data_IF_186350781535
#
_entry.id   IF_186350781535
#
_cell.length_a   1.000
_cell.length_b   1.000
_cell.length_c   1.000
_cell.angle_alpha   90.00
_cell.angle_beta   90.00
_cell.angle_gamma   90.00
#
_symmetry.space_group_name_H-M   'P 1'
#
loop_
_entity.id
_entity.type
_entity.pdbx_description
1 polymer ?
#
# COMPACT_ATOMS: atom_id res chain seq x y z
N UNK A 1 0.20 -24.80 -4.40
CA UNK A 1 0.57 -23.93 -3.21
C UNK A 1 0.35 -22.21 -2.84
N UNK A 2 -0.04 -22.22 -2.10
CA UNK A 2 -1.17 -20.49 -1.99
C UNK A 2 0.44 -19.59 -1.66
N UNK A 3 -0.17 -18.18 -2.43
CA UNK A 3 0.73 -16.84 -2.81
C UNK A 3 0.41 -16.16 -2.65
N UNK A 4 0.76 -14.90 -1.75
CA UNK A 4 0.18 -13.91 -1.13
C UNK A 4 1.57 -12.82 -1.12
N UNK A 5 0.85 -11.29 -0.94
CA UNK A 5 1.98 -10.06 -0.88
C UNK A 5 2.25 -9.95 0.33
N UNK A 6 3.85 -9.38 0.13
CA UNK A 6 3.99 -8.81 1.19
C UNK A 6 4.90 -7.65 1.19
N UNK A 7 3.80 -6.47 1.81
CA UNK A 7 4.69 -4.92 1.37
C UNK A 7 3.57 -4.12 1.76
N UNK A 8 3.93 -2.48 1.61
CA UNK A 8 3.20 -1.50 2.29
C UNK A 8 3.04 -0.20 1.09
N UNK A 9 1.86 1.25 1.38
CA UNK A 9 1.90 1.73 0.59
C UNK A 9 3.30 2.77 0.74
N UNK A 10 3.72 3.69 0.33
CA UNK A 10 4.22 4.43 0.49
C UNK A 10 4.12 6.20 -0.38
N UNK A 11 3.84 7.00 0.27
CA UNK A 11 3.33 8.29 -0.91
C UNK A 11 4.52 8.96 -1.77
N UNK A 12 3.82 9.27 -2.72
CA UNK A 12 5.07 9.39 -3.98
C UNK A 12 5.88 10.60 -3.64
N UNK A 13 6.96 10.47 -3.78
CA UNK A 13 8.05 12.20 -3.73
C UNK A 13 8.24 12.12 -5.11
N UNK A 14 7.76 13.59 -5.00
CA UNK A 14 8.27 14.09 -6.31
C UNK A 14 7.72 15.75 -6.44
N UNK A 15 7.77 16.02 -6.11
CA UNK A 15 6.47 18.09 -6.51
C UNK A 15 6.66 18.35 -5.20
N UNK A 16 5.66 19.51 -5.35
CA UNK A 16 4.90 20.40 -4.61
C UNK A 16 3.22 19.87 -4.59
N UNK A 17 3.03 19.21 -5.63
CA UNK A 17 1.78 18.52 -5.71
C UNK A 17 1.60 17.50 -5.54
N UNK A 18 2.05 16.52 -5.05
CA UNK A 18 2.42 15.39 -4.78
C UNK A 18 1.40 15.39 -3.47
N UNK A 19 -0.07 14.57 -4.24
CA UNK A 19 -0.91 14.29 -3.14
C UNK A 19 -0.78 13.18 -2.36
N UNK A 20 0.03 12.72 -1.00
CA UNK A 20 0.42 11.80 -0.25
C UNK A 20 -0.45 10.56 -0.43
N UNK A 21 -1.97 11.15 -0.87
CA UNK A 21 -2.83 9.91 -1.40
C UNK A 21 -2.84 8.90 -2.69
N UNK A 22 -1.81 9.64 -3.41
CA UNK A 22 -1.54 9.12 -4.88
C UNK A 22 -0.61 7.74 -4.68
N UNK A 23 0.10 7.55 -3.93
CA UNK A 23 0.37 6.03 -3.38
C UNK A 23 0.03 5.37 -2.74
N UNK A 24 -1.26 5.11 -1.97
CA UNK A 24 -1.97 4.99 -1.18
C UNK A 24 -2.88 3.79 -2.25
N UNK A 25 -3.17 4.98 -3.52
CA UNK A 25 -4.60 4.61 -4.51
C UNK A 25 -3.95 3.52 -5.16
N UNK A 26 -2.37 3.92 -5.75
CA UNK A 26 -1.73 2.76 -6.44
C UNK A 26 -1.69 1.46 -6.05
N UNK A 27 -1.34 1.50 -4.31
CA UNK A 27 -0.96 0.22 -3.47
C UNK A 27 -2.48 -0.60 -3.77
N UNK A 28 -3.53 -0.22 -3.66
CA UNK A 28 -5.23 -0.74 -3.27
C UNK A 28 -5.27 -1.37 -4.72
N UNK A 29 -5.19 -0.63 -6.04
CA UNK A 29 -5.28 -1.44 -7.15
C UNK A 29 -4.55 -2.29 -7.75
N UNK A 30 -2.74 -2.43 -7.01
CA UNK A 30 -2.45 -3.73 -6.82
C UNK A 30 -2.87 -4.89 -6.18
N UNK A 31 -3.42 -4.38 -4.96
CA UNK A 31 -3.68 -5.52 -4.52
C UNK A 31 -5.24 -6.23 -4.88
N UNK A 32 -6.23 -5.75 -5.50
CA UNK A 32 -7.64 -5.68 -6.72
C UNK A 32 -6.78 -7.06 -7.94
N UNK A 33 -5.75 -6.39 -8.52
CA UNK A 33 -4.94 -7.05 -9.37
C UNK A 33 -4.59 -8.24 -9.14
N UNK A 34 -3.82 -8.55 -7.62
CA UNK A 34 -3.36 -9.55 -6.71
C UNK A 34 -4.82 -10.89 -6.69
N UNK A 35 -5.67 -10.14 -6.07
CA UNK A 35 -6.71 -11.06 -5.63
C UNK A 35 -7.32 -11.93 -7.29
N UNK A 36 -7.44 -10.82 -8.45
CA UNK A 36 -8.06 -11.35 -9.52
C UNK A 36 -6.85 -12.53 -9.86
N UNK A 37 -5.78 -12.29 -9.95
CA UNK A 37 -4.35 -13.52 -10.00
C UNK A 37 -4.41 -14.69 -8.94
N UNK A 38 -5.30 -14.69 -8.43
CA UNK A 38 -5.57 -16.12 -7.32
C UNK A 38 -4.44 -16.13 -5.96
N UNK A 39 -4.18 -14.65 -5.58
CA UNK A 39 -3.35 -14.43 -4.16
C UNK A 39 -3.77 -14.66 -3.23
N UNK A 40 -3.43 -15.41 -2.22
CA UNK A 40 -4.80 -15.99 -1.07
C UNK A 40 -4.54 -14.81 0.01
N UNK A 41 -3.26 -13.69 0.00
CA UNK A 41 -3.52 -12.98 1.31
C UNK A 41 -2.60 -12.01 0.83
N UNK A 42 -2.47 -10.72 1.87
CA UNK A 42 -1.43 -9.96 2.17
C UNK A 42 -1.27 -9.03 3.29
N UNK A 43 -0.15 -9.33 3.37
CA UNK A 43 0.59 -9.22 4.56
C UNK A 43 0.86 -7.43 4.44
N UNK A 44 0.17 -6.50 5.34
CA UNK A 44 0.89 -5.03 5.23
C UNK A 44 1.84 -4.56 6.23
N UNK A 45 2.57 -3.63 6.33
CA UNK A 45 3.80 -2.73 7.06
C UNK A 45 3.44 -2.08 7.48
N UNK A 46 3.17 -1.60 9.09
CA UNK A 46 2.81 -0.02 9.25
C UNK A 46 4.30 0.55 9.51
N UNK A 47 4.26 1.86 9.23
CA UNK A 47 5.36 2.43 9.32
C UNK A 47 4.78 4.18 10.24
N UNK A 48 5.81 4.04 11.78
CA UNK A 48 5.42 5.48 12.08
C UNK A 48 6.89 6.17 12.32
N UNK A 49 6.96 7.76 12.39
CA UNK A 49 8.27 8.38 11.96
C UNK A 49 8.65 8.24 11.65
N UNK A 50 8.99 7.50 10.38
CA UNK A 50 10.36 7.18 9.31
C UNK A 50 10.73 8.36 8.76
N UNK A 51 9.96 9.10 8.56
CA UNK A 51 10.08 10.55 7.51
C UNK A 51 9.66 10.21 5.92
N UNK A 52 9.55 8.79 5.53
CA UNK A 52 9.31 8.44 4.22
C UNK A 52 8.00 8.74 3.53
N UNK A 53 7.04 9.07 4.45
CA UNK A 53 5.46 9.10 4.14
C UNK A 53 4.85 7.83 3.63
N UNK A 54 5.04 6.33 4.76
CA UNK A 54 4.48 5.31 4.73
C UNK A 54 3.16 5.25 5.42
N UNK A 55 2.10 4.25 5.19
CA UNK A 55 1.38 3.96 6.05
C UNK A 55 1.42 3.93 7.43
N UNK A 56 0.44 4.41 8.20
CA UNK A 56 0.70 4.25 9.44
C UNK A 56 -0.68 3.55 10.30
N UNK A 57 -1.53 3.78 9.32
CA UNK A 57 -2.49 3.01 9.99
C UNK A 57 -3.49 2.21 8.43
N UNK A 58 -2.66 1.00 8.93
CA UNK A 58 -2.91 -0.28 7.87
C UNK A 58 -3.95 -0.58 7.18
N UNK A 59 -5.43 -0.32 8.41
CA UNK A 59 -6.61 -0.81 8.34
C UNK A 59 -7.73 -0.07 7.90
N UNK A 60 -7.39 1.34 7.88
CA UNK A 60 -8.34 2.47 7.00
C UNK A 60 -7.56 2.55 5.67
N UNK A 61 -6.54 2.13 5.02
CA UNK A 61 -5.95 1.93 3.81
C UNK A 61 -7.04 0.71 2.67
N UNK A 62 -7.94 -0.06 3.35
CA UNK A 62 -8.45 -1.21 2.65
C UNK A 62 -10.05 -1.06 3.03
N UNK A 63 -10.42 -0.06 3.39
CA UNK A 63 -11.83 0.52 3.71
C UNK A 63 -12.26 1.87 2.86
#
# INVERSE_FOLDING_TARGET
MQFGLFGSAQAKRGGPDTDSGAGFRDFVEYNIQAEALGYYSSFLVEHHFTGFGQVSATLNLLT
#
